data_IF_566044809143
#
_entry.id   IF_566044809143
#
_cell.length_a   1.000
_cell.length_b   1.000
_cell.length_c   1.000
_cell.angle_alpha   90.00
_cell.angle_beta   90.00
_cell.angle_gamma   90.00
#
_symmetry.space_group_name_H-M   'P 1'
#
loop_
_entity.id
_entity.type
_entity.pdbx_description
1 polymer ?
#
# COMPACT_ATOMS: atom_id res chain seq x y z
N UNK A 1 -64.48 40.01 -27.96
CA UNK A 1 -64.19 39.71 -29.86
C UNK A 1 -63.08 39.54 -30.49
N UNK A 2 -62.96 38.12 -30.81
CA UNK A 2 -63.12 37.58 -32.25
C UNK A 2 -63.07 38.42 -33.16
N UNK A 3 -62.32 38.46 -34.03
CA UNK A 3 -61.50 36.66 -34.53
C UNK A 3 -60.77 36.96 -35.75
N UNK A 4 -60.21 35.88 -36.25
CA UNK A 4 -60.01 35.45 -37.57
C UNK A 4 -59.40 36.21 -38.86
N UNK A 5 -58.26 35.88 -39.33
CA UNK A 5 -58.06 34.42 -40.04
C UNK A 5 -56.57 34.76 -40.55
N UNK A 6 -55.79 33.88 -41.06
CA UNK A 6 -55.62 33.38 -42.62
C UNK A 6 -54.20 31.95 -42.11
N UNK A 7 -54.69 31.37 -42.77
CA UNK A 7 -53.60 30.12 -43.17
C UNK A 7 -52.79 30.38 -44.51
N UNK A 8 -51.54 29.74 -44.46
CA UNK A 8 -50.72 29.56 -45.84
C UNK A 8 -50.13 28.55 -45.35
N UNK A 9 -50.14 27.97 -46.74
CA UNK A 9 -49.50 26.49 -46.43
C UNK A 9 -47.98 26.64 -47.05
N UNK A 10 -46.97 26.00 -46.88
CA UNK A 10 -45.73 26.06 -47.43
C UNK A 10 -45.48 24.31 -48.07
N UNK A 11 -45.45 24.33 -48.65
CA UNK A 11 -44.30 22.62 -48.45
C UNK A 11 -42.85 22.80 -48.69
N UNK A 12 -42.46 22.58 -47.80
CA UNK A 12 -40.81 22.79 -47.99
C UNK A 12 -39.90 21.14 -48.16
N UNK A 13 -39.41 21.21 -49.34
CA UNK A 13 -38.65 20.31 -49.82
C UNK A 13 -37.47 19.87 -48.85
N UNK A 14 -37.70 18.27 -48.48
CA UNK A 14 -36.59 18.00 -47.64
C UNK A 14 -35.16 17.69 -48.26
N UNK A 15 -33.93 18.78 -48.30
CA UNK A 15 -32.59 18.58 -48.55
C UNK A 15 -32.17 17.77 -47.42
N UNK A 16 -31.55 16.41 -48.16
CA UNK A 16 -31.15 15.74 -47.02
C UNK A 16 -29.61 16.50 -46.87
N UNK A 17 -29.52 16.79 -45.52
CA UNK A 17 -28.22 17.48 -45.51
C UNK A 17 -27.30 16.14 -44.80
N UNK A 18 -26.72 16.04 -45.60
CA UNK A 18 -25.70 15.07 -44.94
C UNK A 18 -24.39 16.17 -43.89
N UNK A 19 -24.80 15.80 -42.99
CA UNK A 19 -23.83 16.25 -41.53
C UNK A 19 -22.74 15.81 -41.65
N UNK A 20 -21.49 16.47 -42.45
CA UNK A 20 -20.19 16.22 -41.83
C UNK A 20 -20.33 16.84 -40.59
N UNK A 21 -19.54 15.98 -40.01
CA UNK A 21 -19.47 16.56 -38.19
C UNK A 21 -18.22 16.64 -38.03
N UNK A 22 -17.66 17.90 -39.15
CA UNK A 22 -16.67 18.30 -38.51
C UNK A 22 -16.97 19.65 -37.45
N UNK A 23 -16.99 18.53 -36.57
CA UNK A 23 -17.29 19.36 -34.41
C UNK A 23 -15.53 20.33 -34.62
N UNK A 24 -16.23 21.59 -34.82
CA UNK A 24 -15.72 22.98 -34.77
C UNK A 24 -15.26 23.00 -32.81
N UNK A 25 -13.96 21.88 -32.61
CA UNK A 25 -13.31 21.70 -31.31
C UNK A 25 -13.00 23.08 -31.20
N UNK A 26 -13.67 23.59 -29.96
CA UNK A 26 -12.93 25.53 -29.69
C UNK A 26 -11.23 25.18 -29.84
N UNK A 27 -10.79 26.39 -30.35
CA UNK A 27 -9.39 26.67 -30.66
C UNK A 27 -8.64 25.93 -29.15
N UNK A 28 -9.39 26.38 -27.95
CA UNK A 28 -8.44 26.13 -26.70
C UNK A 28 -8.66 24.45 -26.38
N UNK A 29 -9.35 23.65 -27.38
CA UNK A 29 -9.64 22.27 -26.82
C UNK A 29 -8.36 21.84 -28.16
N UNK A 30 -8.08 22.10 -29.15
CA UNK A 30 -7.22 21.73 -30.28
C UNK A 30 -6.14 22.10 -29.38
N UNK A 31 -5.52 23.49 -28.84
CA UNK A 31 -4.47 23.70 -28.52
C UNK A 31 -3.83 22.73 -27.20
N UNK A 32 -4.75 22.33 -26.35
CA UNK A 32 -4.59 21.33 -25.37
C UNK A 32 -4.82 20.45 -25.48
N UNK A 33 -5.17 19.99 -27.07
CA UNK A 33 -5.41 18.55 -27.27
C UNK A 33 -3.77 18.72 -27.54
N UNK A 34 -2.84 19.17 -28.55
CA UNK A 34 -1.33 19.33 -29.14
C UNK A 34 -0.57 20.06 -27.70
N UNK A 35 -0.97 20.25 -26.67
CA UNK A 35 -0.12 20.73 -25.48
C UNK A 35 0.26 18.98 -25.28
N UNK A 36 -1.14 18.35 -24.58
CA UNK A 36 -1.32 16.96 -23.77
C UNK A 36 -0.21 15.44 -24.91
N UNK A 37 -0.32 15.72 -26.36
CA UNK A 37 0.54 15.38 -27.22
C UNK A 37 1.84 14.90 -27.39
N UNK A 38 1.87 16.30 -26.94
CA UNK A 38 3.82 16.76 -27.13
C UNK A 38 4.25 16.57 -25.59
N UNK A 39 3.51 16.59 -24.30
CA UNK A 39 4.07 16.13 -23.14
C UNK A 39 3.83 14.79 -23.27
N UNK A 40 3.11 13.92 -23.68
CA UNK A 40 2.91 12.39 -24.24
C UNK A 40 3.94 11.95 -24.37
N UNK A 41 4.43 12.77 -25.58
CA UNK A 41 5.02 11.98 -26.70
C UNK A 41 6.76 12.36 -25.77
N UNK A 42 6.96 13.76 -25.31
CA UNK A 42 8.22 13.61 -24.69
C UNK A 42 8.20 12.90 -23.41
N UNK A 43 7.46 12.64 -22.77
CA UNK A 43 7.24 11.49 -21.13
C UNK A 43 7.73 10.22 -22.50
N UNK A 44 7.09 9.33 -23.38
CA UNK A 44 7.39 8.44 -23.64
C UNK A 44 8.82 8.41 -24.29
N UNK A 45 9.12 9.13 -24.98
CA UNK A 45 10.85 9.41 -25.44
C UNK A 45 11.56 9.40 -24.19
N UNK A 46 11.66 10.27 -23.42
CA UNK A 46 12.64 10.00 -22.09
C UNK A 46 12.59 9.01 -21.27
N UNK A 47 11.41 7.88 -21.59
CA UNK A 47 11.14 6.82 -21.21
C UNK A 47 11.98 5.50 -22.18
N UNK A 48 11.49 5.71 -23.06
CA UNK A 48 12.64 4.98 -23.93
C UNK A 48 14.10 5.15 -23.88
N UNK A 49 14.65 6.63 -23.88
CA UNK A 49 15.97 6.80 -23.68
C UNK A 49 16.40 5.99 -22.43
N UNK A 50 16.13 6.01 -21.23
CA UNK A 50 16.18 5.34 -20.10
C UNK A 50 15.97 3.71 -20.65
N UNK A 51 15.33 3.20 -20.96
CA UNK A 51 15.51 1.54 -21.47
C UNK A 51 16.52 1.56 -22.32
N UNK A 52 16.72 2.01 -23.45
CA UNK A 52 17.92 1.89 -23.98
C UNK A 52 19.72 2.42 -23.66
N UNK A 53 19.01 3.33 -22.19
CA UNK A 53 20.49 3.28 -21.29
C UNK A 53 20.71 2.31 -20.66
N UNK A 54 19.79 1.31 -20.07
CA UNK A 54 19.80 0.47 -19.00
C UNK A 54 20.07 -1.09 -20.00
N UNK A 55 19.81 -0.87 -21.20
CA UNK A 55 19.76 -2.57 -21.95
C UNK A 55 20.98 -2.23 -22.36
N UNK A 56 21.91 -0.83 -22.69
CA UNK A 56 22.86 -0.73 -23.45
C UNK A 56 23.94 -0.77 -22.07
N UNK A 57 23.59 -0.42 -21.21
CA UNK A 57 24.31 -1.02 -19.77
C UNK A 57 24.68 -2.48 -19.39
N UNK A 58 23.19 -3.30 -19.95
CA UNK A 58 23.30 -4.68 -19.48
C UNK A 58 24.40 -4.84 -19.99
N UNK A 59 23.92 -4.66 -21.96
CA UNK A 59 25.08 -5.58 -22.83
C UNK A 59 26.45 -5.25 -22.53
N UNK A 60 26.75 -3.92 -21.94
CA UNK A 60 28.23 -3.49 -21.36
C UNK A 60 28.50 -4.74 -20.52
N UNK A 61 27.78 -4.66 -19.69
CA UNK A 61 28.11 -5.83 -18.48
C UNK A 61 28.34 -7.39 -18.96
N UNK A 62 27.65 -7.76 -19.75
CA UNK A 62 27.85 -9.17 -20.85
C UNK A 62 29.03 -9.17 -21.58
N UNK A 63 29.52 -7.92 -21.59
CA UNK A 63 31.01 -8.32 -22.97
C UNK A 63 31.63 -9.27 -22.02
N UNK A 64 32.36 -10.52 -22.42
CA UNK A 64 32.89 -11.27 -21.81
C UNK A 64 34.39 -10.46 -21.57
N UNK A 65 35.06 -10.22 -20.65
CA UNK A 65 36.40 -9.67 -19.88
C UNK A 65 37.05 -10.59 -20.84
N UNK A 66 37.73 -10.23 -22.04
CA UNK A 66 38.57 -10.67 -22.38
C UNK A 66 39.82 -11.50 -21.80
N UNK A 67 39.91 -12.73 -22.72
CA UNK A 67 40.99 -14.01 -22.34
C UNK A 67 41.86 -13.38 -22.97
N UNK A 68 43.48 -13.22 -22.54
CA UNK A 68 44.11 -12.74 -22.56
C UNK A 68 45.14 -12.61 -24.63
N UNK A 69 45.37 -11.99 -25.04
CA UNK A 69 46.05 -12.05 -26.28
C UNK A 69 47.29 -13.24 -26.29
N UNK A 70 46.82 -14.52 -26.72
CA UNK A 70 47.81 -15.37 -27.18
C UNK A 70 46.91 -16.11 -27.81
N UNK A 71 46.98 -16.00 -29.21
CA UNK A 71 46.34 -16.20 -30.55
C UNK A 71 46.23 -17.79 -31.31
N UNK A 72 44.99 -18.41 -31.02
CA UNK A 72 45.23 -19.26 -32.38
C UNK A 72 43.93 -19.49 -33.10
N UNK A 73 44.01 -19.25 -34.21
CA UNK A 73 42.89 -18.93 -35.04
C UNK A 73 42.28 -21.01 -35.59
N UNK A 74 40.56 -20.13 -35.15
CA UNK A 74 39.51 -21.08 -35.72
C UNK A 74 38.52 -20.48 -36.39
N UNK A 75 38.21 -20.23 -37.33
CA UNK A 75 36.89 -19.84 -38.33
C UNK A 75 36.13 -20.80 -37.37
N UNK A 76 34.89 -21.25 -37.74
CA UNK A 76 33.86 -21.91 -38.26
C UNK A 76 33.30 -23.13 -37.01
N UNK A 77 32.38 -22.54 -36.56
CA UNK A 77 30.81 -23.70 -36.36
C UNK A 77 29.95 -22.89 -35.63
N UNK A 78 29.13 -21.56 -35.74
CA UNK A 78 27.81 -21.27 -35.11
C UNK A 78 26.44 -22.26 -35.42
N UNK A 79 26.90 -23.50 -35.25
CA UNK A 79 25.53 -24.36 -35.19
C UNK A 79 25.73 -25.30 -34.33
N UNK A 80 25.45 -25.51 -33.12
CA UNK A 80 25.21 -26.41 -31.90
C UNK A 80 25.86 -26.07 -30.68
N UNK A 81 24.99 -25.33 -29.99
CA UNK A 81 25.97 -25.07 -28.13
C UNK A 81 24.21 -25.00 -27.91
N UNK A 82 23.99 -26.48 -28.14
CA UNK A 82 22.69 -27.37 -27.23
C UNK A 82 23.23 -28.75 -26.97
N UNK A 83 24.53 -28.67 -25.57
CA UNK A 83 24.61 -29.69 -24.88
C UNK A 83 26.14 -29.53 -24.28
N UNK A 84 26.28 -28.58 -23.51
CA UNK A 84 27.19 -28.61 -22.42
C UNK A 84 27.39 -27.40 -21.18
N UNK A 85 26.58 -28.06 -20.30
CA UNK A 85 27.19 -27.40 -18.98
C UNK A 85 26.61 -28.04 -17.82
N UNK A 86 26.60 -29.69 -17.50
CA UNK A 86 26.50 -30.10 -15.86
C UNK A 86 27.52 -29.38 -14.76
N UNK A 87 27.70 -28.70 -14.82
CA UNK A 87 28.52 -28.44 -13.28
C UNK A 87 28.05 -27.03 -13.16
N UNK A 88 26.77 -26.35 -12.73
CA UNK A 88 26.03 -25.96 -12.46
C UNK A 88 26.38 -25.86 -10.98
N UNK A 89 26.92 -24.75 -10.12
CA UNK A 89 26.37 -24.84 -8.46
C UNK A 89 25.46 -25.14 -8.40
N UNK A 90 24.76 -26.08 -7.29
CA UNK A 90 22.84 -25.92 -6.93
C UNK A 90 22.77 -25.01 -6.38
N UNK A 91 22.49 -23.37 -6.36
CA UNK A 91 22.41 -22.17 -6.31
C UNK A 91 22.27 -21.52 -7.67
N UNK A 92 23.05 -21.89 -8.37
CA UNK A 92 22.39 -21.69 -9.93
C UNK A 92 21.02 -21.81 -10.56
N UNK A 93 20.88 -23.37 -10.19
CA UNK A 93 19.77 -23.95 -10.69
C UNK A 93 18.36 -23.60 -9.83
N UNK A 94 18.47 -23.12 -8.45
CA UNK A 94 17.56 -22.58 -7.95
C UNK A 94 17.39 -21.26 -8.38
N UNK A 95 18.25 -19.88 -8.77
CA UNK A 95 18.38 -18.75 -9.30
C UNK A 95 17.84 -19.02 -10.65
N UNK A 96 18.21 -19.75 -11.84
CA UNK A 96 17.33 -20.18 -12.95
C UNK A 96 15.66 -20.59 -12.67
N UNK A 97 15.29 -21.26 -11.43
CA UNK A 97 13.95 -21.88 -11.45
C UNK A 97 13.06 -20.33 -11.09
N UNK A 98 13.69 -19.79 -10.40
CA UNK A 98 13.26 -18.11 -9.60
C UNK A 98 12.91 -17.18 -10.83
N UNK A 99 13.99 -17.11 -11.75
CA UNK A 99 13.56 -16.30 -12.89
C UNK A 99 12.80 -16.87 -13.62
N UNK A 100 13.02 -18.17 -14.41
CA UNK A 100 11.97 -18.98 -15.02
C UNK A 100 9.94 -18.80 -14.52
N UNK A 101 10.61 -18.54 -12.93
CA UNK A 101 8.96 -18.75 -12.73
C UNK A 101 8.78 -17.00 -12.57
N UNK A 102 9.83 -16.44 -12.35
CA UNK A 102 9.45 -14.55 -12.32
C UNK A 102 9.15 -14.71 -13.90
N UNK A 103 9.29 -14.88 -15.28
CA UNK A 103 9.25 -14.78 -16.43
C UNK A 103 7.64 -14.78 -16.70
N UNK A 104 7.42 -16.50 -16.47
CA UNK A 104 5.99 -16.94 -16.15
C UNK A 104 5.26 -16.47 -16.17
N UNK A 105 5.37 -15.33 -14.84
CA UNK A 105 4.37 -14.64 -14.03
C UNK A 105 4.22 -13.71 -14.89
N UNK A 106 5.06 -12.60 -15.29
CA UNK A 106 5.49 -11.52 -16.41
C UNK A 106 4.90 -11.73 -17.30
N UNK A 107 4.96 -12.99 -18.03
CA UNK A 107 4.49 -13.08 -19.32
C UNK A 107 2.96 -13.74 -19.07
N UNK A 108 2.46 -13.99 -18.19
CA UNK A 108 1.29 -14.50 -18.01
C UNK A 108 0.08 -13.05 -17.71
N UNK A 109 0.42 -11.93 -16.67
CA UNK A 109 0.24 -10.53 -16.73
C UNK A 109 0.05 -10.03 -17.58
N UNK A 110 1.53 -9.59 -19.10
CA UNK A 110 1.57 -9.00 -19.47
C UNK A 110 1.05 -9.75 -21.32
N UNK A 111 0.44 -11.23 -21.43
CA UNK A 111 -0.85 -11.32 -21.93
C UNK A 111 -2.36 -10.75 -21.28
N UNK A 112 -2.48 -9.64 -22.04
CA UNK A 112 -3.68 -8.82 -22.22
C UNK A 112 -4.67 -9.46 -21.82
N UNK A 113 -4.80 -9.57 -20.53
CA UNK A 113 -6.32 -10.54 -19.96
C UNK A 113 -7.22 -9.31 -20.86
N UNK A 114 -7.88 -9.65 -21.89
CA UNK A 114 -8.98 -9.18 -22.98
C UNK A 114 -10.41 -9.34 -21.81
N UNK A 115 -10.46 -8.02 -20.87
CA UNK A 115 -11.48 -8.03 -19.79
C UNK A 115 -12.93 -8.40 -20.61
N UNK A 116 -13.47 -8.94 -20.40
CA UNK A 116 -14.52 -9.23 -20.99
C UNK A 116 -15.48 -8.59 -20.28
N UNK A 117 -16.21 -7.79 -20.66
CA UNK A 117 -16.93 -6.75 -20.28
C UNK A 117 -18.52 -7.47 -20.11
N UNK A 118 -19.10 -7.95 -19.59
CA UNK A 118 -20.52 -8.81 -19.27
C UNK A 118 -20.67 -10.00 -18.33
N UNK A 119 -21.82 -10.43 -18.23
CA UNK A 119 -22.17 -10.74 -17.20
C UNK A 119 -21.69 -12.47 -17.43
N UNK A 120 -20.61 -12.69 -16.47
CA UNK A 120 -19.76 -14.17 -16.72
C UNK A 120 -20.78 -15.04 -16.66
N UNK A 121 -20.71 -16.26 -17.37
CA UNK A 121 -21.33 -17.33 -17.87
C UNK A 121 -22.30 -17.61 -16.50
N UNK A 122 -22.06 -17.72 -15.51
CA UNK A 122 -22.63 -18.07 -14.04
C UNK A 122 -23.37 -16.88 -14.10
N UNK A 123 -23.38 -15.21 -13.97
CA UNK A 123 -24.06 -14.45 -13.93
C UNK A 123 -25.45 -14.96 -14.75
N UNK A 124 -25.09 -15.45 -15.58
CA UNK A 124 -26.17 -15.43 -16.90
C UNK A 124 -27.44 -16.66 -16.79
N UNK A 125 -26.77 -17.32 -15.63
CA UNK A 125 -27.68 -18.49 -14.97
C UNK A 125 -28.22 -17.91 -14.19
N UNK A 126 -28.45 -17.23 -13.77
CA UNK A 126 -29.03 -16.64 -12.22
C UNK A 126 -29.74 -15.58 -12.93
N UNK A 127 -31.47 -16.01 -12.18
CA UNK A 127 -32.48 -15.19 -13.02
C UNK A 127 -32.63 -13.74 -11.97
N UNK A 128 -32.76 -12.74 -13.25
CA UNK A 128 -32.27 -11.98 -12.45
C UNK A 128 -33.03 -11.07 -11.39
N UNK A 129 -32.65 -10.26 -10.55
CA UNK A 129 -33.32 -10.01 -9.54
C UNK A 129 -34.57 -9.51 -9.48
N UNK A 130 -35.52 -9.30 -8.81
CA UNK A 130 -36.77 -9.47 -8.73
C UNK A 130 -36.43 -7.18 -8.98
N UNK A 131 -36.76 -6.69 -9.77
CA UNK A 131 -36.83 -5.61 -10.09
C UNK A 131 -36.88 -4.74 -9.17
N UNK A 132 -36.80 -3.99 -8.19
CA UNK A 132 -37.03 -3.43 -6.63
C UNK A 132 -37.68 -1.84 -7.48
N UNK A 133 -39.35 -1.98 -6.85
CA UNK A 133 -39.88 -0.33 -7.04
C UNK A 133 -39.53 0.53 -6.21
N UNK A 134 -38.50 1.51 -6.52
CA UNK A 134 -37.88 2.27 -6.12
C UNK A 134 -39.05 3.15 -6.61
N UNK A 135 -39.93 3.61 -5.23
CA UNK A 135 -40.98 4.93 -5.43
C UNK A 135 -40.10 6.28 -5.79
N UNK A 136 -40.56 6.43 -6.58
CA UNK A 136 -40.49 8.05 -7.00
C UNK A 136 -39.68 8.56 -6.04
N UNK A 137 -38.53 9.14 -5.79
CA UNK A 137 -37.56 9.75 -4.70
C UNK A 137 -38.53 11.18 -4.91
N UNK A 138 -38.81 11.91 -3.82
CA UNK A 138 -39.46 13.12 -4.38
C UNK A 138 -37.85 14.02 -5.10
N UNK A 139 -38.36 15.05 -5.85
CA UNK A 139 -37.51 15.71 -6.46
C UNK A 139 -36.58 16.57 -5.50
N UNK A 140 -37.50 17.10 -4.51
CA UNK A 140 -36.55 17.90 -3.04
C UNK A 140 -35.50 17.07 -2.00
N UNK A 141 -36.29 15.77 -2.13
CA UNK A 141 -34.58 14.85 -1.56
C UNK A 141 -33.50 14.54 -2.36
N UNK A 142 -33.76 14.38 -3.64
CA UNK A 142 -32.73 14.51 -4.35
C UNK A 142 -31.55 15.45 -4.71
N UNK A 143 -32.64 16.56 -4.52
CA UNK A 143 -31.83 18.20 -4.69
C UNK A 143 -30.84 18.47 -3.41
N UNK A 144 -31.57 18.02 -1.83
CA UNK A 144 -31.10 18.20 -0.72
C UNK A 144 -29.86 16.90 -0.66
N UNK A 145 -29.91 16.04 -1.13
CA UNK A 145 -28.61 15.00 -1.20
C UNK A 145 -28.00 15.10 -1.96
N UNK A 146 -28.37 15.99 -3.36
CA UNK A 146 -27.07 16.09 -4.07
C UNK A 146 -25.91 17.55 -3.64
N UNK A 147 -26.93 18.27 -3.04
CA UNK A 147 -25.90 19.81 -2.31
C UNK A 147 -25.24 19.51 -0.80
N UNK A 148 -25.74 18.36 -0.16
CA UNK A 148 -25.33 18.12 0.72
C UNK A 148 -23.75 17.19 0.39
N UNK A 149 -23.79 16.41 -0.92
CA UNK A 149 -22.69 15.85 -1.72
C UNK A 149 -21.35 16.72 -2.28
N UNK A 150 -22.15 17.85 -2.84
CA UNK A 150 -21.79 19.03 -2.92
C UNK A 150 -20.81 19.66 -2.12
N UNK A 151 -21.27 20.12 -1.09
CA UNK A 151 -20.82 20.63 0.22
C UNK A 151 -19.75 19.88 1.03
N UNK A 152 -19.73 18.36 0.85
CA UNK A 152 -18.67 17.69 1.41
C UNK A 152 -18.03 17.26 0.28
N UNK A 153 -17.92 17.40 -0.85
CA UNK A 153 -16.80 17.44 -1.70
C UNK A 153 -16.08 18.84 -2.03
N UNK A 154 -16.80 20.09 -2.04
CA UNK A 154 -16.04 21.06 -1.65
C UNK A 154 -15.82 21.24 -0.40
N UNK A 155 -15.64 21.08 0.95
CA UNK A 155 -14.83 20.92 2.07
C UNK A 155 -13.77 20.20 2.38
N UNK A 156 -13.96 18.86 1.48
CA UNK A 156 -12.93 17.69 1.28
C UNK A 156 -11.89 18.63 0.05
N UNK A 157 -12.04 19.75 -1.06
CA UNK A 157 -11.19 20.12 -1.77
C UNK A 157 -10.62 21.21 -1.02
N UNK A 158 -11.44 22.20 -0.22
CA UNK A 158 -10.66 23.03 0.59
C UNK A 158 -9.44 22.59 1.57
N UNK A 159 -10.03 21.62 2.39
CA UNK A 159 -8.83 20.48 2.71
C UNK A 159 -7.73 20.40 2.29
N UNK A 160 -7.61 19.81 0.72
CA UNK A 160 -6.52 19.46 0.03
C UNK A 160 -6.25 20.67 -0.62
N UNK A 161 -6.81 21.69 -0.99
CA UNK A 161 -5.57 22.82 -1.29
C UNK A 161 -4.74 23.57 -0.04
N UNK A 162 -5.37 23.18 0.79
CA UNK A 162 -5.34 23.72 2.40
C UNK A 162 -3.59 22.98 2.65
N UNK A 163 -3.53 21.77 2.54
CA UNK A 163 -2.38 20.50 2.37
C UNK A 163 -1.50 20.74 1.19
N UNK A 164 -2.25 20.92 0.36
CA UNK A 164 -1.05 20.99 -0.77
C UNK A 164 -0.04 22.54 -0.90
N UNK A 165 -0.83 23.51 0.14
CA UNK A 165 0.10 25.29 -0.26
C UNK A 165 0.72 24.83 0.95
N UNK A 166 0.52 23.48 2.25
CA UNK A 166 1.23 23.15 3.17
C UNK A 166 2.59 22.81 2.77
N UNK A 167 2.78 21.67 1.88
CA UNK A 167 3.37 21.12 1.47
C UNK A 167 4.09 21.96 0.56
N UNK A 168 3.83 23.00 -0.15
CA UNK A 168 4.56 23.71 -0.93
C UNK A 168 5.34 24.71 -0.44
N UNK A 169 4.82 25.39 0.61
CA UNK A 169 5.73 25.73 1.62
C UNK A 169 6.69 25.41 2.12
N UNK A 170 6.62 24.00 2.76
CA UNK A 170 7.60 22.85 2.91
C UNK A 170 9.06 22.92 1.93
N UNK A 171 8.72 22.76 0.85
CA UNK A 171 9.40 22.40 -0.05
C UNK A 171 10.10 24.01 -0.80
N UNK A 172 9.82 24.91 -0.42
CA UNK A 172 10.35 25.66 0.08
C UNK A 172 11.55 26.42 0.57
N UNK A 173 10.84 26.20 1.90
CA UNK A 173 11.79 26.34 2.48
C UNK A 173 12.78 25.24 2.66
N UNK A 174 12.71 23.78 2.22
CA UNK A 174 13.58 22.72 2.22
C UNK A 174 15.06 23.48 0.87
N UNK A 175 13.99 23.86 0.08
CA UNK A 175 15.40 24.45 -1.29
C UNK A 175 15.88 25.81 -0.80
N UNK A 176 15.55 26.77 0.00
CA UNK A 176 16.20 27.69 0.12
C UNK A 176 17.18 27.01 2.00
N UNK A 177 16.91 26.04 2.32
CA UNK A 177 17.74 25.94 3.28
C UNK A 177 18.89 25.07 2.35
N UNK A 178 19.25 24.25 1.22
CA UNK A 178 19.88 23.75 0.67
C UNK A 178 20.78 24.98 0.08
N UNK A 179 19.85 26.04 -0.50
CA UNK A 179 20.47 27.20 -1.61
C UNK A 179 21.58 27.23 -0.31
N UNK A 180 21.29 27.71 0.84
CA UNK A 180 22.26 28.25 2.20
C UNK A 180 23.21 27.45 2.01
N UNK A 181 22.98 25.89 2.24
CA UNK A 181 24.00 24.97 2.28
C UNK A 181 24.90 24.76 1.44
N UNK A 182 24.53 25.03 0.09
CA UNK A 182 25.47 25.11 -1.21
C UNK A 182 26.34 26.57 -1.37
N UNK A 183 25.54 27.39 -0.81
CA UNK A 183 26.71 28.48 -1.09
C UNK A 183 27.46 28.50 0.11
N UNK A 184 27.17 28.28 1.55
CA UNK A 184 28.18 27.93 2.81
C UNK A 184 29.27 27.11 2.35
N UNK A 185 28.55 25.77 1.33
CA UNK A 185 30.12 25.09 1.07
C UNK A 185 30.88 25.36 0.52
N UNK A 186 30.21 26.74 -0.72
CA UNK A 186 31.30 26.68 -1.76
C UNK A 186 31.80 27.96 -1.48
N UNK A 187 31.45 29.06 -0.66
CA UNK A 187 31.98 30.19 0.44
C UNK A 187 33.74 29.00 1.12
N UNK A 188 32.82 28.01 2.20
CA UNK A 188 34.20 26.95 2.35
C UNK A 188 35.15 26.30 1.96
N UNK A 189 34.86 25.95 0.55
CA UNK A 189 35.52 25.49 -0.37
C UNK A 189 36.52 26.71 -1.24
N UNK A 190 35.98 27.76 -1.02
CA UNK A 190 36.67 29.07 -1.53
C UNK A 190 37.87 29.17 -0.44
N UNK A 191 37.77 29.35 0.60
CA UNK A 191 38.46 29.73 2.23
C UNK A 191 39.42 28.67 2.06
N UNK A 192 39.50 27.60 1.83
CA UNK A 192 39.82 26.01 1.78
C UNK A 192 41.14 26.13 0.92
N UNK A 193 40.62 26.80 -0.45
CA UNK A 193 41.76 26.70 -1.62
C UNK A 193 42.98 27.68 -0.85
N UNK A 194 42.82 29.12 -0.10
CA UNK A 194 44.15 29.96 0.24
C UNK A 194 44.82 29.04 1.38
N UNK A 195 44.13 27.98 2.27
CA UNK A 195 45.08 28.33 3.46
C UNK A 195 45.55 26.75 4.23
N UNK A 196 46.15 25.69 3.37
CA UNK A 196 46.31 24.81 3.92
C UNK A 196 46.17 24.05 5.54
N UNK A 197 46.87 25.34 6.44
CA UNK A 197 46.50 25.00 7.71
C UNK A 197 44.84 25.38 8.56
N UNK A 198 44.14 26.23 7.62
CA UNK A 198 42.92 26.11 7.96
C UNK A 198 42.04 24.51 7.59
N UNK A 199 42.44 24.08 7.08
CA UNK A 199 42.12 22.95 6.43
C UNK A 199 42.04 21.92 7.47
N UNK A 200 43.49 21.11 8.97
CA UNK A 200 43.39 20.83 9.70
C UNK A 200 42.55 20.83 10.46
N UNK A 201 42.09 22.35 10.97
CA UNK A 201 41.58 22.93 11.79
C UNK A 201 40.03 22.43 11.89
N UNK A 202 39.88 22.77 9.94
CA UNK A 202 38.07 22.38 9.73
C UNK A 202 37.92 21.02 9.87
N UNK A 203 38.98 20.08 9.30
CA UNK A 203 38.98 18.42 9.70
C UNK A 203 38.90 18.28 11.18
N UNK A 204 39.28 18.61 12.02
CA UNK A 204 39.34 18.38 13.66
C UNK A 204 37.78 18.76 13.70
N UNK A 205 37.37 20.00 13.40
CA UNK A 205 36.18 20.27 14.08
C UNK A 205 35.35 19.29 13.52
N UNK A 206 34.66 19.03 12.08
CA UNK A 206 34.14 17.95 11.92
C UNK A 206 34.10 16.50 12.12
N UNK A 207 35.28 16.51 12.75
CA UNK A 207 35.63 14.92 13.62
C UNK A 207 34.67 14.91 15.47
N UNK A 208 34.73 16.41 15.62
CA UNK A 208 34.46 16.47 17.05
C UNK A 208 32.76 16.81 16.79
N UNK A 209 31.85 17.32 15.73
CA UNK A 209 30.64 16.98 15.70
C UNK A 209 30.20 16.26 15.10
N UNK A 210 31.19 15.27 14.44
CA UNK A 210 30.77 13.72 14.22
C UNK A 210 30.35 13.40 15.04
N UNK A 211 31.81 12.92 16.36
CA UNK A 211 31.35 12.05 17.86
C UNK A 211 30.38 13.03 18.55
N UNK A 212 30.13 14.11 18.41
CA UNK A 212 28.75 14.54 19.02
C UNK A 212 27.60 14.38 18.61
N UNK A 213 27.47 13.75 17.39
CA UNK A 213 26.38 13.53 16.72
C UNK A 213 26.40 11.59 17.17
N UNK A 214 27.48 11.46 17.17
CA UNK A 214 27.29 9.10 17.17
C UNK A 214 26.96 9.67 18.88
N UNK A 215 27.59 10.35 19.50
CA UNK A 215 27.02 10.57 21.14
C UNK A 215 25.51 10.41 21.05
N UNK A 216 24.85 11.64 20.52
CA UNK A 216 23.10 11.82 20.94
C UNK A 216 22.86 10.57 19.97
N UNK A 217 23.06 9.74 18.86
CA UNK A 217 22.50 9.45 18.37
C UNK A 217 22.14 8.01 19.07
N UNK A 218 23.74 8.01 20.04
CA UNK A 218 23.79 6.34 21.05
C UNK A 218 22.54 6.77 22.42
N UNK A 219 22.63 8.13 22.41
CA UNK A 219 21.38 8.66 23.47
C UNK A 219 20.02 8.17 23.06
N UNK A 220 19.69 8.62 21.80
CA UNK A 220 18.35 8.60 21.81
C UNK A 220 18.06 6.59 21.50
N UNK A 221 19.08 6.05 20.92
CA UNK A 221 19.04 4.69 20.84
C UNK A 221 18.83 4.10 21.91
N UNK A 222 19.56 4.75 22.88
CA UNK A 222 19.71 3.85 23.98
C UNK A 222 18.21 4.45 25.34
N UNK A 223 17.70 5.35 24.91
CA UNK A 223 16.25 5.89 24.97
C UNK A 223 14.88 5.25 25.06
N UNK A 224 15.09 4.92 23.43
CA UNK A 224 14.32 4.32 22.29
C UNK A 224 14.31 2.30 22.76
N UNK A 225 15.02 2.27 22.92
CA UNK A 225 15.87 0.43 23.54
C UNK A 225 14.89 0.17 25.15
N UNK A 226 15.00 1.57 26.01
CA UNK A 226 14.60 1.80 27.08
C UNK A 226 12.47 1.82 27.15
N UNK A 227 12.34 2.48 26.03
CA UNK A 227 10.87 3.26 25.69
C UNK A 227 10.28 1.56 25.33
N UNK A 228 10.78 0.81 24.40
CA UNK A 228 10.84 -0.52 23.69
C UNK A 228 10.61 -1.23 25.20
N UNK A 229 11.52 -1.69 25.86
CA UNK A 229 11.31 -2.47 27.13
C UNK A 229 10.17 -2.03 28.06
N UNK A 230 10.13 -0.97 28.19
CA UNK A 230 8.63 -0.58 29.01
C UNK A 230 7.72 -1.04 28.06
N UNK A 231 7.28 -0.73 26.89
CA UNK A 231 6.26 -0.97 26.52
C UNK A 231 5.82 -2.35 25.90
N UNK A 232 6.88 -2.99 26.05
CA UNK A 232 6.98 -4.38 25.91
C UNK A 232 6.46 -4.97 27.54
N UNK A 233 6.70 -4.80 28.24
CA UNK A 233 6.25 -5.10 29.86
C UNK A 233 5.10 -4.68 29.99
N UNK A 234 4.24 -3.67 29.36
CA UNK A 234 3.32 -3.34 30.11
C UNK A 234 1.85 -3.79 28.62
N UNK A 235 2.37 -4.25 27.61
CA UNK A 235 1.74 -5.13 26.83
C UNK A 235 1.84 -6.63 27.48
N UNK A 236 2.63 -7.32 27.88
CA UNK A 236 2.27 -8.42 28.70
C UNK A 236 1.68 -8.38 29.99
N UNK A 237 2.16 -7.46 30.72
CA UNK A 237 0.87 -6.86 31.77
C UNK A 237 -0.61 -7.20 31.51
N UNK A 238 -0.90 -6.10 30.57
CA UNK A 238 -2.01 -6.12 29.96
C UNK A 238 -2.73 -7.63 29.15
N UNK A 239 -2.12 -8.47 28.47
CA UNK A 239 -2.18 -9.77 28.45
C UNK A 239 -2.53 -10.28 29.25
N UNK A 240 -1.68 -10.74 30.32
CA UNK A 240 -2.09 -11.64 31.88
C UNK A 240 -3.22 -10.87 32.15
N UNK A 241 -3.09 -9.65 32.30
CA UNK A 241 -4.86 -8.95 33.11
C UNK A 241 -5.79 -9.87 32.55
N UNK A 242 -5.77 -9.73 31.06
CA UNK A 242 -7.08 -9.66 30.18
C UNK A 242 -7.69 -11.24 30.68
N UNK A 243 -6.31 -11.92 30.65
CA UNK A 243 -6.47 -13.51 30.71
C UNK A 243 -7.05 -14.23 31.87
N UNK A 244 -6.69 -13.16 33.43
CA UNK A 244 -6.87 -13.60 34.26
C UNK A 244 -8.16 -12.71 34.59
N UNK A 245 -9.16 -11.60 34.13
CA UNK A 245 -10.29 -11.12 33.72
C UNK A 245 -10.93 -12.13 33.49
N UNK A 246 -10.61 -13.00 32.06
CA UNK A 246 -11.98 -13.54 31.46
C UNK A 246 -12.32 -14.98 31.74
N UNK A 247 -11.18 -15.50 32.50
CA UNK A 247 -10.99 -17.09 33.69
C UNK A 247 -11.85 -16.16 34.75
N UNK A 248 -11.51 -15.71 35.32
CA UNK A 248 -12.36 -15.21 36.55
C UNK A 248 -13.94 -14.91 36.04
N UNK A 249 -14.32 -13.96 34.86
CA UNK A 249 -15.36 -14.16 34.28
C UNK A 249 -16.23 -15.26 34.10
N UNK A 250 -15.57 -15.89 33.35
CA UNK A 250 -16.10 -17.13 33.45
C UNK A 250 -16.30 -18.60 34.54
N UNK A 251 -15.56 -18.49 35.76
CA UNK A 251 -15.52 -19.10 36.83
C UNK A 251 -16.75 -18.69 37.97
N UNK A 252 -17.29 -17.79 37.08
CA UNK A 252 -18.97 -17.15 38.39
C UNK A 252 -18.44 -15.57 38.52
N UNK A 253 -16.82 -14.99 38.20
CA UNK A 253 -16.99 -13.58 38.14
C UNK A 253 -16.59 -13.24 39.74
N UNK A 254 -16.98 -12.27 40.51
CA UNK A 254 -16.83 -11.85 42.01
C UNK A 254 -16.96 -13.13 42.93
N UNK A 255 -18.03 -14.05 42.40
CA UNK A 255 -18.54 -14.71 43.63
C UNK A 255 -17.34 -15.89 43.54
N UNK A 256 -16.83 -16.06 42.45
CA UNK A 256 -15.47 -17.42 42.14
C UNK A 256 -14.49 -16.78 43.33
N UNK A 257 -14.21 -15.20 43.17
CA UNK A 257 -12.81 -14.47 43.91
C UNK A 257 -12.83 -15.28 45.75
N UNK A 258 -14.76 -14.76 45.63
CA UNK A 258 -15.07 -14.34 47.17
C UNK A 258 -14.78 -15.73 47.47
N UNK A 259 -14.97 -17.09 47.00
CA UNK A 259 -14.51 -18.65 47.75
C UNK A 259 -13.46 -19.46 47.56
N UNK A 260 -12.31 -18.19 47.25
CA UNK A 260 -11.13 -18.69 47.25
C UNK A 260 -10.47 -18.13 48.71
N UNK A 261 -10.26 -19.05 49.66
CA UNK A 261 -8.94 -18.98 50.38
C UNK A 261 -8.18 -17.90 50.70
N UNK A 262 -8.29 -16.94 51.33
CA UNK A 262 -7.42 -15.28 51.28
C UNK A 262 -6.18 -15.87 51.12
N UNK A 263 -5.76 -15.27 50.32
CA UNK A 263 -4.29 -15.52 49.77
C UNK A 263 -4.17 -16.82 49.06
N UNK A 264 -4.61 -17.85 48.49
CA UNK A 264 -4.61 -18.47 47.48
C UNK A 264 -4.15 -17.87 45.99
N UNK A 265 -5.03 -16.94 45.36
CA UNK A 265 -4.95 -16.13 44.35
C UNK A 265 -4.26 -14.92 44.04
N UNK A 266 -3.04 -15.20 43.42
CA UNK A 266 -2.50 -14.16 42.56
C UNK A 266 -2.77 -13.29 41.66
N UNK A 267 -3.70 -12.42 42.20
CA UNK A 267 -4.54 -11.29 41.31
C UNK A 267 -3.06 -10.54 40.58
N UNK A 268 -3.32 -10.40 38.93
CA UNK A 268 -2.28 -9.80 37.92
C UNK A 268 -2.62 -8.55 38.93
N UNK A 269 -2.09 -7.69 38.89
CA UNK A 269 -1.93 -5.82 38.98
C UNK A 269 -2.56 -5.22 37.80
N UNK A 270 -3.89 -4.19 37.88
CA UNK A 270 -4.42 -4.02 36.55
C UNK A 270 -3.14 -2.89 36.08
N UNK A 271 -2.62 -3.09 34.74
CA UNK A 271 -2.10 -2.51 33.75
C UNK A 271 -2.39 -1.03 34.18
N UNK A 272 -1.60 0.29 34.49
CA UNK A 272 -1.49 1.33 34.04
C UNK A 272 -2.63 1.83 33.13
N UNK A 273 -3.22 2.26 32.92
CA UNK A 273 -3.96 3.67 32.26
C UNK A 273 -3.06 4.46 31.82
N UNK A 274 -2.90 4.53 30.46
CA UNK A 274 -1.56 5.26 29.40
C UNK A 274 -2.38 7.10 29.89
N UNK A 275 -3.62 7.10 30.03
CA UNK A 275 -4.09 8.45 30.51
C UNK A 275 -3.67 9.10 31.97
N UNK A 276 -2.85 8.59 32.88
CA UNK A 276 -3.00 8.88 34.64
C UNK A 276 -1.53 9.48 34.46
N UNK A 277 -0.54 9.50 33.92
CA UNK A 277 0.48 10.06 34.23
C UNK A 277 0.75 11.03 32.70
N UNK A 278 1.74 12.36 33.36
CA UNK A 278 2.40 13.77 32.39
C UNK A 278 2.94 12.57 31.44
N UNK A 279 3.09 12.01 30.80
CA UNK A 279 4.15 11.38 29.68
C UNK A 279 3.39 11.89 28.45
N UNK A 280 3.92 12.97 28.35
CA UNK A 280 3.47 14.12 27.07
C UNK A 280 4.58 13.58 25.63
N UNK A 281 4.37 12.04 25.31
CA UNK A 281 5.12 11.45 24.63
C UNK A 281 4.00 10.33 24.04
N UNK A 282 2.67 10.83 24.31
CA UNK A 282 2.18 9.58 22.97
C UNK A 282 2.32 9.34 22.28
N UNK A 283 2.88 8.02 22.13
CA UNK A 283 3.33 7.48 20.71
C UNK A 283 2.54 7.70 19.82
N UNK A 284 2.43 8.52 18.50
CA UNK A 284 1.75 8.34 18.23
C UNK A 284 1.70 7.73 16.77
N UNK A 285 1.33 6.38 16.99
CA UNK A 285 1.57 5.17 15.92
C UNK A 285 1.08 5.40 14.65
N UNK A 286 -0.10 5.97 15.00
CA UNK A 286 -0.81 6.67 13.77
C UNK A 286 -0.33 7.46 12.52
N UNK A 287 0.90 8.34 12.54
CA UNK A 287 1.63 9.24 11.74
C UNK A 287 2.90 8.66 11.58
N UNK A 288 3.60 8.24 12.70
CA UNK A 288 4.72 7.31 12.42
C UNK A 288 5.34 7.12 10.73
N UNK A 289 6.43 7.47 10.46
CA UNK A 289 6.55 7.45 8.74
C UNK A 289 6.50 5.84 8.25
N UNK A 290 5.86 5.34 9.18
CA UNK A 290 5.35 3.61 8.46
C UNK A 290 3.89 3.26 7.86
N UNK A 291 2.55 4.34 8.06
CA UNK A 291 1.79 4.56 7.79
C UNK A 291 1.45 4.46 6.19
N UNK A 292 0.99 3.17 6.09
CA UNK A 292 0.98 2.57 4.41
C UNK A 292 0.12 3.90 3.79
N UNK A 293 -0.84 4.06 4.13
CA UNK A 293 -1.87 5.55 3.97
C UNK A 293 -1.02 7.04 3.77
N UNK A 294 0.30 7.37 4.34
CA UNK A 294 0.77 8.52 4.58
C UNK A 294 2.31 8.81 2.89
N UNK A 295 2.95 7.52 3.20
CA UNK A 295 4.33 7.90 2.90
C UNK A 295 4.35 6.98 1.22
N UNK A 296 3.52 6.55 0.80
CA UNK A 296 3.70 6.22 -0.43
C UNK A 296 2.10 6.39 -1.55
N UNK A 297 1.21 7.51 -1.17
CA UNK A 297 0.41 7.55 -2.55
C UNK A 297 1.09 8.12 -3.74
N UNK A 298 1.33 6.99 -4.48
CA UNK A 298 1.86 6.71 -5.78
C UNK A 298 0.59 7.63 -6.48
N UNK A 299 0.96 8.42 -7.84
CA UNK A 299 0.25 9.46 -8.44
C UNK A 299 -1.07 8.95 -9.36
N UNK A 300 -1.48 7.36 -8.97
CA UNK A 300 -2.32 6.37 -10.03
C UNK A 300 -3.53 6.52 -8.70
N UNK A 301 -4.79 7.08 -8.79
CA UNK A 301 -5.78 7.03 -7.87
C UNK A 301 -6.34 5.57 -8.50
N UNK A 302 -6.67 4.29 -7.88
CA UNK A 302 -7.19 3.47 -8.72
C UNK A 302 -8.88 3.35 -8.58
N UNK A 303 -9.51 4.80 -7.24
CA UNK A 303 -10.49 4.58 -6.13
C UNK A 303 -11.45 5.89 -6.47
N UNK A 304 -10.69 6.86 -7.71
CA UNK A 304 -11.56 7.84 -7.80
C UNK A 304 -12.99 7.55 -8.20
N UNK A 305 -13.04 6.54 -9.07
CA UNK A 305 -14.22 5.96 -9.38
C UNK A 305 -14.79 4.69 -8.65
N UNK A 306 -14.27 4.48 -7.78
CA UNK A 306 -14.64 3.09 -6.48
C UNK A 306 -15.89 4.13 -5.30
N UNK A 307 -15.78 4.86 -5.13
CA UNK A 307 -17.09 6.05 -4.68
C UNK A 307 -18.24 6.63 -5.31
N UNK A 308 -18.58 5.63 -6.61
CA UNK A 308 -19.29 6.12 -6.99
C UNK A 308 -20.56 5.11 -7.25
N UNK A 309 -21.22 4.02 -6.30
CA UNK A 309 -21.26 2.94 -6.04
C UNK A 309 -22.16 3.58 -4.87
N UNK A 310 -23.44 3.40 -5.03
CA UNK A 310 -24.56 3.64 -3.66
C UNK A 310 -23.40 2.91 -2.51
N UNK A 311 -23.40 3.14 -1.46
CA UNK A 311 -23.10 2.26 -0.62
C UNK A 311 -23.67 0.87 -0.50
N UNK A 312 -23.06 0.37 -0.27
CA UNK A 312 -23.72 -1.18 -0.87
C UNK A 312 -23.73 -1.66 1.01
N UNK A 313 -25.13 -2.24 1.12
CA UNK A 313 -25.64 -2.31 1.86
C UNK A 313 -24.30 -3.71 3.26
N UNK A 314 -24.15 -2.88 4.17
CA UNK A 314 -22.70 -3.57 4.75
C UNK A 314 -23.38 -4.88 4.58
N UNK A 315 -22.17 -5.78 4.03
CA UNK A 315 -21.85 -7.65 3.47
C UNK A 315 -22.11 -8.30 4.71
N UNK A 316 -22.43 -8.96 5.52
CA UNK A 316 -22.06 -9.59 6.22
C UNK A 316 -20.50 -10.64 6.44
N UNK A 317 -19.85 -10.16 7.70
CA UNK A 317 -19.09 -10.36 7.65
C UNK A 317 -17.78 -11.52 6.68
N UNK A 318 -17.16 -11.70 6.17
CA UNK A 318 -17.05 -12.92 5.30
C UNK A 318 -16.44 -13.93 6.19
N UNK A 319 -17.30 -14.52 6.38
CA UNK A 319 -16.44 -16.37 6.90
C UNK A 319 -15.56 -17.24 6.33
N UNK A 320 -15.06 -16.97 6.31
CA UNK A 320 -13.64 -17.80 6.07
C UNK A 320 -13.86 -19.22 5.76
N UNK A 321 -14.18 -19.93 4.44
CA UNK A 321 -14.41 -21.20 4.28
C UNK A 321 -13.89 -21.90 5.13
N UNK A 322 -13.96 -22.56 6.00
CA UNK A 322 -13.17 -23.73 6.86
C UNK A 322 -12.73 -24.69 6.31
N UNK A 323 -11.25 -25.38 5.98
CA UNK A 323 -11.51 -26.67 5.62
C UNK A 323 -12.03 -28.03 5.91
N UNK A 324 -13.02 -27.97 7.00
CA UNK A 324 -14.15 -28.56 6.72
C UNK A 324 -15.36 -28.35 5.93
N UNK A 325 -15.58 -27.10 5.62
CA UNK A 325 -16.59 -26.47 4.72
C UNK A 325 -16.12 -26.74 2.95
N UNK A 326 -14.52 -26.82 2.87
CA UNK A 326 -14.16 -27.25 1.31
C UNK A 326 -14.68 -29.33 1.46
N UNK A 327 -14.24 -30.01 2.42
CA UNK A 327 -14.53 -31.42 2.47
C UNK A 327 -15.99 -31.35 2.53
N UNK A 328 -16.62 -30.75 3.10
CA UNK A 328 -18.22 -31.08 3.08
C UNK A 328 -18.69 -30.35 1.35
N UNK A 329 -18.36 -29.19 0.71
CA UNK A 329 -18.00 -29.43 -0.78
C UNK A 329 -17.93 -30.29 -1.53
N UNK A 330 -16.97 -30.85 -1.43
CA UNK A 330 -16.44 -32.16 -2.23
C UNK A 330 -17.24 -33.66 -2.03
N UNK A 331 -18.28 -33.33 -0.78
CA UNK A 331 -18.65 -34.55 -0.28
C UNK A 331 -19.89 -34.46 -1.21
N UNK A 332 -20.53 -33.67 -2.26
CA UNK A 332 -21.48 -33.66 -3.41
C UNK A 332 -22.76 -33.73 -2.83
N UNK A 333 -23.68 -32.60 -3.49
CA UNK A 333 -24.98 -32.47 -3.44
C UNK A 333 -25.91 -33.46 -3.42
N UNK A 334 -26.01 -34.35 -2.03
CA UNK A 334 -27.29 -34.91 -1.70
C UNK A 334 -27.73 -34.15 -0.52
N UNK A 335 -28.57 -33.39 -0.58
CA UNK A 335 -30.18 -33.06 0.15
C UNK A 335 -30.08 -33.02 1.64
N UNK A 336 -30.21 -31.78 1.52
CA UNK A 336 -31.26 -31.84 3.44
C UNK A 336 -31.72 -30.08 3.36
N UNK A 337 -32.63 -29.75 3.12
CA UNK A 337 -33.18 -28.52 3.00
C UNK A 337 -34.14 -28.46 4.83
N UNK A 338 -33.63 -29.17 5.53
CA UNK A 338 -34.40 -29.08 6.70
C UNK A 338 -33.92 -29.71 8.00
N UNK A 339 -32.89 -29.67 8.00
CA UNK A 339 -32.23 -30.05 9.26
C UNK A 339 -31.84 -28.89 10.01
N UNK A 340 -32.75 -28.18 10.76
CA UNK A 340 -32.92 -27.12 12.55
C UNK A 340 -32.03 -27.74 13.37
N UNK A 341 -31.47 -27.18 14.09
CA UNK A 341 -31.20 -27.10 15.31
C UNK A 341 -30.22 -28.25 16.02
N UNK A 342 -29.95 -28.12 17.20
CA UNK A 342 -29.32 -28.98 18.22
C UNK A 342 -28.44 -30.10 17.98
N UNK A 343 -27.41 -30.24 18.23
CA UNK A 343 -26.59 -31.25 18.62
C UNK A 343 -25.22 -30.45 19.47
N UNK A 344 -25.40 -30.87 20.88
CA UNK A 344 -24.54 -30.94 21.89
C UNK A 344 -22.65 -31.34 21.38
N UNK A 345 -21.93 -30.59 21.81
CA UNK A 345 -20.43 -30.91 22.64
C UNK A 345 -19.68 -32.52 21.92
N UNK A 346 -18.60 -31.84 21.90
CA UNK A 346 -17.47 -32.57 22.14
C UNK A 346 -16.15 -32.59 22.07
N UNK A 347 -15.72 -32.47 24.05
CA UNK A 347 -14.48 -32.00 24.78
C UNK A 347 -13.27 -32.95 23.43
N UNK A 348 -12.06 -31.97 23.18
CA UNK A 348 -11.07 -32.71 22.61
C UNK A 348 -10.08 -31.54 23.10
N UNK A 349 -9.60 -31.47 23.67
CA UNK A 349 -7.85 -31.98 24.23
C UNK A 349 -6.83 -31.27 23.51
N UNK A 350 -6.57 -30.40 23.45
CA UNK A 350 -5.02 -29.96 22.91
C UNK A 350 -4.29 -29.72 24.31
N UNK A 351 -3.16 -30.57 23.97
CA UNK A 351 -1.98 -30.80 24.69
C UNK A 351 -1.14 -29.58 24.33
N UNK A 352 -0.63 -28.26 25.03
CA UNK A 352 0.40 -27.11 25.28
C UNK A 352 1.53 -28.56 25.14
N UNK A 353 2.31 -28.20 24.12
CA UNK A 353 4.04 -28.94 23.81
C UNK A 353 4.56 -28.25 22.78
N UNK A 354 5.39 -26.50 23.62
CA UNK A 354 5.98 -25.58 23.14
C UNK A 354 7.20 -25.10 23.78
N UNK A 355 7.76 -25.92 24.12
CA UNK A 355 8.98 -25.58 25.40
C UNK A 355 10.21 -24.95 24.64
N UNK A 356 10.41 -23.63 24.96
CA UNK A 356 11.29 -22.64 24.29
C UNK A 356 11.33 -21.58 25.35
N UNK A 357 12.18 -22.03 26.69
CA UNK A 357 13.44 -20.89 27.21
C UNK A 357 14.55 -21.92 27.60
N UNK A 358 15.15 -22.54 27.52
CA UNK A 358 16.45 -22.80 27.57
C UNK A 358 17.56 -21.96 27.57
N UNK A 359 17.49 -21.56 29.08
CA UNK A 359 18.51 -20.33 29.68
C UNK A 359 19.91 -21.13 29.74
N UNK A 360 21.19 -20.38 29.25
CA UNK A 360 22.31 -21.15 29.33
C UNK A 360 22.62 -20.72 30.90
N UNK A 361 22.68 -22.03 32.08
CA UNK A 361 23.10 -21.33 33.36
C UNK A 361 24.78 -20.52 33.52
N UNK A 362 24.83 -19.51 33.92
CA UNK A 362 26.30 -18.66 34.10
C UNK A 362 27.07 -19.94 35.23
N UNK A 363 28.11 -20.14 34.39
CA UNK A 363 29.26 -20.73 35.43
C UNK A 363 29.59 -20.00 36.38
N UNK A 364 29.47 -19.95 37.45
CA UNK A 364 30.68 -19.22 38.65
C UNK A 364 32.29 -19.70 38.51
N UNK A 365 32.82 -18.60 38.55
CA UNK A 365 34.17 -19.17 38.76
C UNK A 365 34.62 -18.26 40.09
N UNK A 366 35.40 -19.28 41.03
CA UNK A 366 36.18 -18.65 42.21
C UNK A 366 37.64 -19.19 41.53
#
# INVERSE_FOLDING_TARGET
MLGRASASNVNGTVQRSTMDDSGHGSSLQSRLKTEFDEVMQSSMQRRLSRLREEVDALCSTLQPRGTTPNGCDSHRQVANMSKASATASPDTKSLCETVAKALRRANRCALEQTKQYGPSEQQVTKADPPEKDEGLVMEGTTLRSSLSSLEQSLASRVKQIGHLTEQLKACEATREERARQAEEAKSKSSMLSGDLSLLLKICQFHLETRRERVEQMSKDTAFQKQQAKYYKSLAHQQRAFYLQSERISACGGKDAIARHKAGELALVAQPATLEDDNTQELFDVGTAVANPYVCDSWPFEPNVLAKRTPQESAMPAFEEETEEDLREAERGFRTNPFRGAGARGFNRGFDDDDDYDRRPSSARSL
#
